data_IF_467352635205
#
_entry.id   IF_467352635205
#
_cell.length_a   1.000
_cell.length_b   1.000
_cell.length_c   1.000
_cell.angle_alpha   90.00
_cell.angle_beta   90.00
_cell.angle_gamma   90.00
#
_symmetry.space_group_name_H-M   'P 1'
#
loop_
_entity.id
_entity.type
_entity.pdbx_description
1 polymer ?
#
# COMPACT_ATOMS: atom_id res chain seq x y z
N UNK A 1 -18.29 -16.20 4.88
CA UNK A 1 -17.00 -16.70 3.80
C UNK A 1 -16.22 -15.57 4.07
N UNK A 2 -14.95 -15.86 5.34
CA UNK A 2 -13.62 -14.82 5.22
C UNK A 2 -13.38 -15.68 3.91
N UNK A 3 -12.46 -14.75 3.57
CA UNK A 3 -11.83 -15.03 2.16
C UNK A 3 -10.26 -14.60 2.28
N UNK A 4 -9.44 -15.74 2.66
CA UNK A 4 -8.42 -15.24 3.55
C UNK A 4 -7.04 -15.17 1.84
N UNK A 5 -6.15 -13.56 1.62
CA UNK A 5 -5.84 -13.60 0.28
C UNK A 5 -4.44 -13.96 1.30
N UNK A 6 -3.46 -14.70 0.49
CA UNK A 6 -1.72 -14.65 0.82
C UNK A 6 -1.11 -13.59 0.38
N UNK A 7 -1.13 -12.79 1.24
CA UNK A 7 0.14 -11.49 1.29
C UNK A 7 0.91 -10.98 2.31
N UNK A 8 1.88 -10.35 2.63
CA UNK A 8 2.63 -10.21 3.51
C UNK A 8 1.58 -8.54 3.46
N UNK A 9 1.74 -7.86 4.89
CA UNK A 9 1.14 -6.48 5.16
C UNK A 9 2.44 -6.40 6.28
N UNK A 10 2.27 -4.83 5.85
CA UNK A 10 3.14 -3.85 6.64
C UNK A 10 2.18 -2.68 6.87
N UNK A 11 2.21 -1.95 8.09
CA UNK A 11 1.62 -0.48 8.42
C UNK A 11 3.38 0.13 8.43
N UNK A 12 3.72 1.28 7.53
CA UNK A 12 4.63 2.59 8.00
C UNK A 12 4.41 3.80 8.28
N UNK A 13 4.68 4.05 9.57
CA UNK A 13 4.86 5.41 9.55
C UNK A 13 5.39 6.28 8.57
N UNK A 14 4.53 7.12 8.43
CA UNK A 14 5.59 8.45 7.76
C UNK A 14 6.82 9.25 8.33
N UNK A 15 6.21 9.58 9.44
CA UNK A 15 7.20 10.13 10.30
C UNK A 15 8.63 9.22 10.99
N UNK A 16 8.38 7.65 10.31
CA UNK A 16 9.83 7.15 10.58
C UNK A 16 10.89 6.79 9.71
N UNK A 17 11.92 6.45 9.78
CA UNK A 17 12.94 6.61 8.80
C UNK A 17 12.44 5.68 7.37
N UNK A 18 11.90 4.72 7.63
CA UNK A 18 11.80 3.89 6.28
C UNK A 18 10.42 4.73 5.85
N UNK A 19 9.50 5.13 6.29
CA UNK A 19 8.77 5.81 5.89
C UNK A 19 8.95 7.09 5.06
N UNK A 20 10.04 7.85 5.70
CA UNK A 20 10.79 9.06 4.79
C UNK A 20 11.43 8.51 3.38
N UNK A 21 12.28 7.57 3.51
CA UNK A 21 12.73 6.55 2.69
C UNK A 21 11.86 6.26 1.26
N UNK A 22 10.74 5.89 1.41
CA UNK A 22 9.45 4.70 0.62
C UNK A 22 9.00 6.77 0.14
N UNK A 23 8.49 7.31 0.76
CA UNK A 23 8.44 8.71 0.19
C UNK A 23 8.74 9.34 -0.65
N UNK A 24 10.31 9.23 -0.35
CA UNK A 24 11.15 9.73 -1.42
C UNK A 24 11.42 8.63 -2.64
N UNK A 25 11.61 7.52 -2.58
CA UNK A 25 11.75 6.62 -3.66
C UNK A 25 10.68 6.58 -4.64
N UNK A 26 9.42 6.68 -4.03
CA UNK A 26 7.92 6.42 -4.80
C UNK A 26 7.73 8.02 -5.26
N UNK A 27 8.00 9.05 -4.75
CA UNK A 27 7.52 10.55 -4.80
C UNK A 27 6.18 10.06 -4.18
N UNK A 28 6.03 10.02 -3.34
CA UNK A 28 4.50 9.67 -2.91
C UNK A 28 4.17 11.54 -2.26
N UNK A 29 3.17 12.00 -2.99
CA UNK A 29 2.78 13.16 -2.78
C UNK A 29 1.25 13.15 -1.40
N UNK A 30 0.67 12.08 -1.09
CA UNK A 30 -0.34 12.33 -0.33
C UNK A 30 -0.40 11.22 0.48
N UNK A 31 -1.25 11.22 1.98
CA UNK A 31 -1.33 9.46 2.55
C UNK A 31 -2.88 9.72 2.79
N UNK A 32 -3.19 8.21 2.94
CA UNK A 32 -2.27 7.03 2.96
C UNK A 32 -2.05 6.83 1.65
N UNK A 33 -1.05 6.03 1.63
CA UNK A 33 -0.69 5.69 -0.27
C UNK A 33 -0.32 4.13 -0.13
N UNK A 34 -0.48 3.15 -0.56
CA UNK A 34 -0.54 1.64 -0.77
C UNK A 34 0.61 1.33 -1.67
N UNK A 35 1.73 0.36 -2.01
CA UNK A 35 2.46 0.12 -2.51
C UNK A 35 2.17 -1.46 -2.37
N UNK A 36 2.29 -1.96 -3.87
CA UNK A 36 2.23 -3.48 -3.82
C UNK A 36 3.11 -3.94 -4.58
N UNK A 37 4.29 -4.68 -4.62
CA UNK A 37 5.44 -5.66 -4.80
C UNK A 37 6.31 -4.39 -5.62
N UNK A 38 6.39 -3.35 -4.77
CA UNK A 38 7.33 -2.10 -4.77
C UNK A 38 6.88 -0.71 -5.67
N UNK A 39 5.72 -0.80 -6.77
CA UNK A 39 4.41 -0.23 -6.83
C UNK A 39 3.47 0.63 -6.18
N UNK A 40 3.78 1.90 -6.41
CA UNK A 40 2.45 2.74 -5.71
C UNK A 40 1.11 2.05 -6.27
N UNK A 41 0.38 1.73 -5.88
CA UNK A 41 -0.98 1.16 -6.75
C UNK A 41 -1.97 2.32 -5.89
N UNK A 42 -1.69 2.62 -4.75
CA UNK A 42 -3.09 3.59 -4.56
C UNK A 42 -2.57 4.74 -3.78
N UNK A 43 -3.24 5.85 -4.07
CA UNK A 43 -3.26 7.12 -3.47
C UNK A 43 -4.75 7.42 -2.95
N UNK A 44 -4.56 7.65 -1.49
CA UNK A 44 -6.08 7.40 -0.74
C UNK A 44 -6.13 6.22 0.00
N UNK A 45 -7.26 5.81 0.21
CA UNK A 45 -8.05 4.62 0.84
C UNK A 45 -9.03 4.04 -0.47
N UNK A 46 -8.28 2.47 -1.07
CA UNK A 46 -9.32 2.01 -1.91
C UNK A 46 -10.66 1.55 -1.49
N UNK A 47 -11.62 1.70 -2.49
CA UNK A 47 -12.74 0.75 -2.21
C UNK A 47 -11.93 -1.09 -2.39
N UNK A 48 -13.16 -1.75 -1.41
CA UNK A 48 -12.84 -3.36 -1.50
C UNK A 48 -12.72 -3.78 -2.58
N UNK A 49 -13.48 -3.79 -3.83
CA UNK A 49 -13.38 -4.49 -4.58
C UNK A 49 -12.05 -4.29 -5.67
N UNK A 50 -11.60 -2.90 -5.51
CA UNK A 50 -10.47 -2.82 -6.16
C UNK A 50 -9.20 -3.16 -5.08
N UNK A 51 -9.02 -3.48 -3.87
CA UNK A 51 -8.38 -3.67 -2.99
C UNK A 51 -8.10 -5.32 -3.31
N UNK A 52 -9.18 -6.12 -3.33
CA UNK A 52 -9.70 -7.26 -3.99
C UNK A 52 -8.37 -7.25 -5.22
N UNK A 53 -9.06 -6.84 -6.05
CA UNK A 53 -8.20 -6.97 -7.53
C UNK A 53 -6.82 -6.81 -7.46
N UNK A 54 -6.30 -6.06 -6.78
CA UNK A 54 -4.94 -5.82 -6.83
C UNK A 54 -4.08 -7.03 -5.90
N UNK A 55 -4.65 -7.71 -5.46
CA UNK A 55 -4.19 -8.82 -4.62
C UNK A 55 -4.30 -10.16 -5.02
N UNK A 56 -5.08 -10.09 -6.11
CA UNK A 56 -5.44 -11.51 -6.39
C UNK A 56 -4.95 -11.76 -7.78
N UNK A 57 -4.39 -12.61 -8.42
CA UNK A 57 -3.13 -12.58 -9.25
C UNK A 57 -4.05 -13.95 -10.03
#
# INVERSE_FOLDING_TARGET
METNYEFDYEEVDIASEEGRKLVAEHSIMSIPTTIIDGKVSFSGVPDKDKAIDAVII
#
